data_IF_905795017490
#
_entry.id   IF_905795017490
#
_cell.length_a   1.000
_cell.length_b   1.000
_cell.length_c   1.000
_cell.angle_alpha   90.00
_cell.angle_beta   90.00
_cell.angle_gamma   90.00
#
_symmetry.space_group_name_H-M   'P 1'
#
loop_
_entity.id
_entity.type
_entity.pdbx_description
1 polymer ?
#
# COMPACT_ATOMS: atom_id res chain seq x y z
N UNK A 1 1.40 -19.28 -17.51
CA UNK A 1 0.10 -17.87 -17.31
C UNK A 1 1.57 -16.50 -17.67
N UNK A 2 1.33 -16.20 -18.62
CA UNK A 2 2.17 -14.64 -18.75
C UNK A 2 0.99 -13.33 -19.44
N UNK A 3 1.30 -12.60 -18.13
CA UNK A 3 0.25 -11.31 -18.57
C UNK A 3 0.09 -11.01 -17.28
N UNK A 4 0.14 -9.43 -17.11
CA UNK A 4 -0.75 -8.78 -15.95
C UNK A 4 -2.04 -8.73 -15.61
N UNK A 5 -2.68 -9.16 -14.65
CA UNK A 5 -4.03 -9.21 -14.19
C UNK A 5 -4.17 -9.77 -12.33
N UNK A 6 -5.28 -8.96 -12.46
CA UNK A 6 -6.04 -9.64 -10.93
C UNK A 6 -6.62 -10.69 -10.90
N UNK A 7 -6.06 -11.45 -9.96
CA UNK A 7 -7.30 -12.44 -9.85
C UNK A 7 -8.27 -12.19 -8.31
N UNK A 8 -9.25 -12.39 -8.90
CA UNK A 8 -10.30 -11.79 -8.37
C UNK A 8 -10.86 -12.92 -7.39
N UNK A 9 -11.36 -13.56 -6.17
CA UNK A 9 -12.04 -14.09 -5.35
C UNK A 9 -13.12 -13.69 -4.72
N UNK A 10 -14.35 -14.41 -5.00
CA UNK A 10 -15.58 -14.04 -4.22
C UNK A 10 -16.01 -14.91 -3.24
N UNK A 11 -15.66 -14.83 -2.07
CA UNK A 11 -16.05 -15.99 -0.82
C UNK A 11 -17.41 -16.29 -1.37
N UNK A 12 -18.43 -15.53 -1.21
CA UNK A 12 -20.01 -15.85 -1.09
C UNK A 12 -20.36 -17.23 -2.18
N UNK A 13 -19.40 -16.95 -3.47
CA UNK A 13 -19.75 -17.69 -4.56
C UNK A 13 -18.87 -18.70 -4.52
N UNK A 14 -17.79 -18.81 -3.83
CA UNK A 14 -16.48 -19.61 -3.88
C UNK A 14 -15.77 -19.23 -5.24
N UNK A 15 -15.86 -18.46 -6.01
CA UNK A 15 -15.46 -18.19 -7.56
C UNK A 15 -14.14 -17.81 -7.40
N UNK A 16 -13.63 -18.15 -8.48
CA UNK A 16 -11.92 -17.46 -8.22
C UNK A 16 -12.06 -17.26 -10.09
N UNK A 17 -11.46 -15.92 -10.62
CA UNK A 17 -11.29 -15.50 -12.13
C UNK A 17 -9.83 -14.60 -11.90
N UNK A 18 -9.28 -14.46 -12.80
CA UNK A 18 -8.22 -13.63 -13.04
C UNK A 18 -8.92 -13.19 -14.39
N UNK A 19 -9.06 -11.48 -14.37
CA UNK A 19 -9.46 -10.63 -14.86
C UNK A 19 -8.07 -9.51 -15.38
N UNK A 20 -8.23 -9.49 -16.73
CA UNK A 20 -6.62 -8.78 -17.11
C UNK A 20 -7.12 -7.59 -17.98
N UNK A 21 -6.43 -6.52 -18.32
CA UNK A 21 -6.62 -4.90 -18.79
C UNK A 21 -5.82 -4.77 -19.20
N UNK A 22 -5.56 -3.62 -20.56
CA UNK A 22 -4.52 -3.21 -20.91
C UNK A 22 -4.03 -1.99 -20.35
N UNK A 23 -4.57 -1.42 -18.86
CA UNK A 23 -4.04 -0.64 -18.53
C UNK A 23 -3.71 -1.07 -16.94
N UNK A 24 -3.25 -2.64 -17.13
CA UNK A 24 -2.81 -3.14 -16.08
C UNK A 24 -1.29 -3.66 -16.45
N UNK A 25 -0.72 -2.94 -17.74
CA UNK A 25 0.38 -3.68 -18.64
C UNK A 25 1.47 -2.31 -17.81
N UNK A 26 2.71 -2.53 -17.85
CA UNK A 26 3.79 -1.82 -18.12
C UNK A 26 4.19 -0.21 -18.77
N UNK A 27 4.06 0.93 -18.41
CA UNK A 27 4.47 1.59 -19.88
C UNK A 27 4.89 3.04 -20.06
N UNK A 28 6.36 2.74 -18.59
CA UNK A 28 7.66 3.19 -18.17
C UNK A 28 8.33 2.18 -17.75
N UNK A 29 9.32 1.45 -17.90
CA UNK A 29 10.21 0.63 -17.61
C UNK A 29 11.40 1.47 -16.43
N UNK A 30 11.50 2.64 -16.69
CA UNK A 30 12.63 3.45 -16.06
C UNK A 30 12.13 4.13 -14.76
N UNK A 31 13.03 3.62 -13.59
CA UNK A 31 12.73 4.02 -12.21
C UNK A 31 13.54 5.12 -11.67
N UNK A 32 13.48 6.03 -11.57
CA UNK A 32 14.84 6.68 -10.53
C UNK A 32 14.14 7.23 -9.09
N UNK A 33 14.87 6.40 -8.31
CA UNK A 33 14.25 7.10 -6.90
C UNK A 33 16.18 7.69 -6.16
N UNK A 34 16.09 8.62 -5.85
CA UNK A 34 17.45 9.53 -4.60
C UNK A 34 18.44 9.19 -6.17
N UNK A 35 18.44 9.72 -6.98
CA UNK A 35 19.17 9.86 -8.14
C UNK A 35 19.52 8.28 -8.86
N UNK A 36 19.09 7.45 -8.40
CA UNK A 36 19.78 6.17 -8.73
C UNK A 36 18.73 5.34 -10.07
N UNK A 37 19.66 5.23 -10.91
CA UNK A 37 18.39 4.84 -12.14
C UNK A 37 18.21 3.37 -12.46
N UNK A 38 17.83 2.38 -12.32
CA UNK A 38 17.52 1.24 -12.51
C UNK A 38 16.08 0.92 -13.69
N UNK A 39 16.34 -0.26 -14.11
CA UNK A 39 15.16 -0.40 -14.95
C UNK A 39 13.89 -1.84 -14.14
N UNK A 40 12.91 -1.18 -14.51
CA UNK A 40 11.84 -1.97 -13.77
C UNK A 40 10.76 -2.15 -14.17
N UNK A 41 10.67 -3.62 -14.97
CA UNK A 41 9.06 -3.67 -15.81
C UNK A 41 8.54 -4.36 -14.94
N UNK A 42 7.39 -4.06 -14.78
CA UNK A 42 6.02 -4.71 -14.07
C UNK A 42 4.83 -3.70 -14.12
N UNK A 43 3.49 -5.11 -14.29
CA UNK A 43 2.33 -4.34 -14.43
C UNK A 43 1.90 -3.83 -13.28
N UNK A 44 0.16 -4.24 -12.87
CA UNK A 44 -0.68 -3.93 -11.65
C UNK A 44 0.26 -4.31 -10.36
N UNK A 45 0.29 -3.76 -9.55
CA UNK A 45 1.51 -3.92 -8.12
C UNK A 45 0.71 -3.41 -6.80
N UNK A 46 0.35 -2.00 -6.83
CA UNK A 46 -0.43 -1.26 -5.67
C UNK A 46 -2.32 -1.28 -5.98
N UNK A 47 -2.87 -1.30 -4.73
CA UNK A 47 -4.37 -1.85 -5.37
C UNK A 47 -5.02 -0.95 -3.78
N UNK A 48 -5.91 -0.27 -3.82
CA UNK A 48 -6.29 -0.32 -2.39
C UNK A 48 -8.34 0.45 -2.76
N UNK A 49 -9.03 0.25 -1.82
CA UNK A 49 -10.86 0.25 -1.82
C UNK A 49 -10.78 1.46 -1.12
N UNK A 50 -11.37 1.93 -2.57
CA UNK A 50 -12.34 3.27 -2.15
C UNK A 50 -14.05 3.45 -2.12
N UNK A 51 -15.10 3.03 -1.36
CA UNK A 51 -15.97 2.89 -2.00
C UNK A 51 -16.34 1.60 -2.41
N UNK A 52 -17.42 1.53 -3.57
CA UNK A 52 -17.95 0.66 -4.28
C UNK A 52 -16.17 0.25 -5.46
N UNK A 53 -15.30 1.06 -5.78
CA UNK A 53 -14.44 1.12 -6.73
C UNK A 53 -12.93 0.69 -6.23
N UNK A 54 -12.10 -0.33 -6.82
CA UNK A 54 -10.81 -0.61 -6.64
C UNK A 54 -10.28 0.41 -7.33
N UNK A 55 -9.27 1.05 -6.89
CA UNK A 55 -8.12 2.00 -7.64
C UNK A 55 -7.01 1.16 -7.62
N UNK A 56 -6.05 1.17 -8.58
CA UNK A 56 -4.92 0.78 -9.10
C UNK A 56 -3.92 1.11 -9.50
N UNK A 57 -2.58 0.79 -9.87
CA UNK A 57 -1.62 1.38 -10.12
C UNK A 57 -0.49 0.23 -10.34
N UNK A 58 -0.59 0.39 -12.05
CA UNK A 58 1.07 -0.19 -12.65
C UNK A 58 2.28 0.39 -12.07
N UNK A 59 3.15 -0.64 -11.37
CA UNK A 59 4.29 0.25 -10.48
C UNK A 59 5.36 0.85 -11.66
N UNK A 60 5.53 0.03 -13.00
CA UNK A 60 5.86 0.78 -13.76
C UNK A 60 5.07 1.38 -15.10
N UNK A 61 4.58 2.55 -14.04
CA UNK A 61 3.38 3.53 -14.75
C UNK A 61 3.11 4.52 -14.05
N UNK A 62 2.65 5.88 -14.34
CA UNK A 62 2.41 6.69 -13.99
C UNK A 62 1.06 7.30 -13.60
N UNK A 63 0.17 6.24 -13.85
CA UNK A 63 -1.35 6.49 -13.94
C UNK A 63 -2.20 5.35 -12.80
N UNK A 64 -3.16 6.15 -12.36
CA UNK A 64 -3.82 5.49 -11.41
C UNK A 64 -5.14 5.87 -12.05
N UNK A 65 -5.44 3.96 -11.88
CA UNK A 65 -7.11 3.87 -12.66
C UNK A 65 -7.59 3.05 -11.14
N UNK A 66 -9.08 3.08 -12.05
CA UNK A 66 -10.00 2.49 -10.88
C UNK A 66 -10.93 1.69 -11.74
N UNK A 67 -11.85 0.59 -11.03
CA UNK A 67 -12.48 -0.26 -11.82
C UNK A 67 -13.98 -0.52 -10.72
N UNK A 68 -14.92 -0.58 -11.18
CA UNK A 68 -15.84 -0.93 -10.20
C UNK A 68 -15.98 -2.37 -9.23
N UNK A 69 -15.97 -2.44 -8.49
CA UNK A 69 -15.75 -3.91 -7.98
C UNK A 69 -16.68 -4.86 -8.29
N UNK A 70 -18.18 -4.15 -8.25
CA UNK A 70 -18.92 -4.92 -9.12
C UNK A 70 -18.99 -6.11 -10.14
N UNK A 71 -17.92 -4.94 -11.05
CA UNK A 71 -18.05 -5.40 -12.40
C UNK A 71 -16.48 -6.15 -12.82
N UNK A 72 -15.56 -6.38 -11.29
CA UNK A 72 -14.67 -7.27 -11.06
C UNK A 72 -15.38 -8.88 -10.59
N UNK A 73 -16.27 -8.67 -9.91
CA UNK A 73 -17.19 -9.79 -8.93
C UNK A 73 -17.74 -10.15 -10.29
N UNK A 74 -18.37 -10.04 -11.56
CA UNK A 74 -18.77 -10.58 -12.95
C UNK A 74 -17.34 -11.60 -13.42
N UNK A 75 -16.89 -11.39 -13.27
CA UNK A 75 -15.47 -11.75 -13.93
C UNK A 75 -15.56 -11.65 -15.48
N UNK A 76 -15.18 -10.25 -15.46
CA UNK A 76 -14.96 -9.53 -16.91
C UNK A 76 -14.08 -10.10 -17.76
N UNK A 77 -14.45 -10.33 -19.02
CA UNK A 77 -13.49 -10.56 -19.74
C UNK A 77 -12.40 -8.84 -20.07
N UNK A 78 -11.37 -9.58 -21.22
CA UNK A 78 -10.74 -8.06 -21.22
C UNK A 78 -11.12 -7.18 -22.10
N UNK A 79 -11.87 -7.21 -22.92
CA UNK A 79 -12.71 -6.20 -23.62
C UNK A 79 -13.51 -5.31 -22.57
N UNK A 80 -14.17 -6.07 -21.59
CA UNK A 80 -15.42 -5.42 -20.59
C UNK A 80 -14.35 -4.95 -19.77
N UNK A 81 -12.73 -5.10 -19.39
CA UNK A 81 -12.85 -4.69 -18.43
C UNK A 81 -11.90 -3.41 -18.77
N UNK A 82 -11.56 -3.67 -19.77
CA UNK A 82 -11.18 -2.47 -20.69
C UNK A 82 -11.80 -1.02 -20.91
N UNK A 83 -12.99 -1.78 -21.07
CA UNK A 83 -14.88 -0.57 -21.20
C UNK A 83 -14.46 0.06 -19.68
N UNK A 84 -14.28 -0.94 -19.61
CA UNK A 84 -14.91 -0.47 -17.36
C UNK A 84 -14.27 0.24 -16.50
N UNK A 85 -12.62 0.40 -16.93
CA UNK A 85 -12.04 0.85 -16.42
C UNK A 85 -11.85 2.44 -16.95
N UNK A 86 -11.20 3.21 -15.50
CA UNK A 86 -11.30 4.80 -15.57
C UNK A 86 -10.31 5.38 -15.26
N UNK A 87 -9.69 5.91 -16.32
CA UNK A 87 -8.37 6.79 -15.26
C UNK A 87 -8.82 7.95 -14.32
N UNK A 88 -7.94 7.93 -13.21
CA UNK A 88 -8.34 8.77 -11.80
C UNK A 88 -7.17 9.92 -11.95
N UNK A 89 -5.88 9.39 -11.53
CA UNK A 89 -4.92 10.17 -11.10
C UNK A 89 -3.68 10.53 -12.13
N UNK A 90 -3.61 11.45 -12.98
CA UNK A 90 -2.08 11.27 -13.54
C UNK A 90 -0.97 11.43 -12.26
N UNK A 91 0.33 10.52 -12.43
CA UNK A 91 1.51 10.57 -11.11
C UNK A 91 2.71 11.73 -12.31
N UNK A 92 3.31 12.13 -11.76
CA UNK A 92 4.65 12.99 -11.89
C UNK A 92 6.10 12.26 -11.61
N UNK A 93 5.31 10.92 -11.18
CA UNK A 93 6.54 9.76 -11.46
C UNK A 93 6.22 8.24 -10.77
N UNK A 94 6.79 7.11 -11.06
CA UNK A 94 5.99 6.20 -10.61
C UNK A 94 5.77 5.73 -9.00
N UNK A 95 4.94 5.41 -8.60
CA UNK A 95 4.45 5.06 -7.43
C UNK A 95 5.06 3.58 -6.56
N UNK A 96 5.69 3.53 -5.25
CA UNK A 96 5.29 2.12 -5.00
C UNK A 96 3.62 2.21 -4.77
N UNK A 97 3.77 1.95 -2.90
CA UNK A 97 2.15 1.79 -2.55
C UNK A 97 1.31 2.51 -2.50
N UNK A 98 0.15 2.23 -3.02
CA UNK A 98 -1.33 3.62 -2.79
C UNK A 98 -2.16 2.51 -1.72
N UNK A 99 -2.52 3.95 -0.87
CA UNK A 99 -3.74 3.62 0.32
C UNK A 99 -4.90 4.33 -0.06
N UNK A 100 -6.11 4.61 0.24
CA UNK A 100 -7.00 5.18 0.93
C UNK A 100 -7.50 5.72 2.17
N UNK A 101 -7.71 7.20 2.15
CA UNK A 101 -7.52 7.82 3.38
C UNK A 101 -8.89 8.89 3.60
N UNK A 102 -9.92 8.16 3.76
CA UNK A 102 -11.44 8.89 3.63
C UNK A 102 -11.45 9.03 1.87
N UNK A 103 -12.13 10.54 1.80
CA UNK A 103 -11.68 10.71 -0.15
C UNK A 103 -10.34 10.96 -0.86
N UNK A 104 -9.58 10.40 -0.17
CA UNK A 104 -8.29 10.59 -0.90
C UNK A 104 -7.36 9.32 -1.19
N UNK A 105 -6.73 9.04 -1.89
CA UNK A 105 -5.59 8.19 -2.66
C UNK A 105 -4.44 8.62 -2.31
N UNK A 106 -3.71 8.32 -1.11
CA UNK A 106 -2.23 8.40 -0.51
C UNK A 106 -1.34 7.51 -1.60
N UNK A 107 -0.27 8.00 -2.06
CA UNK A 107 0.74 7.44 -2.77
C UNK A 107 2.08 8.21 -2.55
N UNK A 108 2.98 7.40 -3.19
CA UNK A 108 4.25 7.99 -3.35
C UNK A 108 4.89 8.12 -4.34
N UNK A 109 5.64 9.99 -4.67
CA UNK A 109 6.32 9.58 -5.73
C UNK A 109 7.91 9.35 -5.50
N UNK A 110 8.24 8.34 -6.14
CA UNK A 110 9.48 7.98 -6.32
C UNK A 110 10.66 9.06 -6.41
N UNK A 111 10.42 9.98 -7.35
CA UNK A 111 11.28 11.11 -7.83
C UNK A 111 11.47 11.88 -7.08
N UNK A 112 10.11 12.52 -6.40
CA UNK A 112 10.33 13.87 -5.46
C UNK A 112 10.77 13.35 -4.18
N UNK A 113 10.36 12.01 -3.71
CA UNK A 113 10.83 11.03 -2.49
C UNK A 113 10.26 11.93 -1.95
N UNK A 114 8.64 11.69 -1.94
CA UNK A 114 7.57 12.12 -1.19
C UNK A 114 6.36 11.39 -0.61
N UNK A 115 5.36 11.61 0.19
CA UNK A 115 4.23 11.20 0.03
C UNK A 115 3.47 12.11 -0.36
N UNK A 116 2.45 11.67 -1.20
CA UNK A 116 1.02 12.62 -2.05
C UNK A 116 -0.13 11.88 -1.35
N UNK A 117 -1.69 13.09 -1.33
CA UNK A 117 -2.66 12.74 -1.59
C UNK A 117 -3.30 13.60 -2.50
N UNK A 118 -3.82 12.78 -3.05
CA UNK A 118 -5.14 13.22 -4.09
C UNK A 118 -5.94 12.75 -3.80
N UNK A 119 -7.36 14.04 -3.49
CA UNK A 119 -8.74 14.01 -3.25
C UNK A 119 -9.46 13.38 -4.26
N UNK A 120 -9.90 12.55 -4.53
CA UNK A 120 -10.71 11.68 -5.94
C UNK A 120 -12.03 12.34 -6.27
N UNK A 121 -12.16 13.89 -5.68
CA UNK A 121 -13.40 14.36 -5.07
C UNK A 121 -13.88 15.48 -5.85
N UNK A 122 -12.51 15.58 -5.66
CA UNK A 122 -12.43 17.50 -5.62
C UNK A 122 -11.88 17.84 -7.09
N UNK A 123 -13.16 18.36 -8.06
CA UNK A 123 -12.90 18.37 -9.64
C UNK A 123 -11.47 19.72 -9.81
N UNK A 124 -10.81 20.04 -9.04
CA UNK A 124 -9.49 21.19 -8.86
C UNK A 124 -8.37 19.82 -9.50
N UNK A 125 -7.57 21.05 -10.20
CA UNK A 125 -6.22 20.81 -10.69
C UNK A 125 -5.28 20.58 -9.30
N UNK A 126 -5.55 21.18 -8.24
CA UNK A 126 -4.83 21.48 -7.44
C UNK A 126 -5.61 20.38 -6.06
N UNK A 127 -5.90 19.30 -6.60
CA UNK A 127 -6.51 18.44 -5.54
C UNK A 127 -5.56 17.61 -4.89
N UNK A 128 -5.02 17.45 -5.33
CA UNK A 128 -2.83 16.75 -5.01
C UNK A 128 -1.95 17.50 -3.65
N UNK A 129 -1.97 17.16 -2.80
CA UNK A 129 -1.07 17.82 -1.63
C UNK A 129 0.53 16.84 -1.10
N UNK A 130 1.45 17.76 -1.05
CA UNK A 130 2.31 17.16 -0.11
C UNK A 130 2.43 16.91 0.99
N UNK A 131 2.45 15.53 1.37
CA UNK A 131 1.60 15.03 2.47
C UNK A 131 3.33 14.68 3.44
N UNK A 132 4.57 14.35 2.95
CA UNK A 132 5.67 14.51 3.88
C UNK A 132 6.82 14.78 2.56
N UNK A 133 7.80 15.20 2.79
CA UNK A 133 8.62 14.85 1.34
C UNK A 133 10.41 14.30 2.08
N UNK A 134 11.28 14.10 2.15
CA UNK A 134 12.47 13.71 2.77
C UNK A 134 13.21 12.42 2.26
N UNK A 135 14.36 13.27 1.62
CA UNK A 135 15.32 12.39 0.73
C UNK A 135 15.71 11.57 1.00
N UNK A 136 15.87 11.19 2.84
CA UNK A 136 16.46 10.09 4.08
C UNK A 136 15.46 8.95 4.32
N UNK A 137 13.89 9.39 4.12
CA UNK A 137 12.85 8.57 5.03
C UNK A 137 12.21 8.03 4.04
N UNK A 138 12.39 8.81 2.86
CA UNK A 138 10.89 8.17 1.66
C UNK A 138 11.32 7.64 0.56
N UNK A 139 12.71 7.09 0.47
CA UNK A 139 13.11 6.72 -0.77
C UNK A 139 12.49 6.03 -1.80
N UNK A 140 12.34 4.70 -1.17
CA UNK A 140 11.13 3.40 -2.01
C UNK A 140 10.13 2.93 -0.90
N UNK A 141 8.66 3.59 -1.33
CA UNK A 141 7.33 3.99 -0.25
C UNK A 141 7.26 2.19 -0.53
N UNK A 142 7.34 0.77 0.29
CA UNK A 142 7.07 -0.68 0.28
C UNK A 142 6.10 -0.86 0.52
N UNK A 143 5.43 -0.29 1.53
CA UNK A 143 4.40 -0.32 2.37
C UNK A 143 3.49 0.98 2.99
N UNK A 144 2.07 0.79 2.33
CA UNK A 144 1.49 2.60 2.97
C UNK A 144 -0.20 1.69 3.14
N UNK A 145 -0.19 2.14 4.53
CA UNK A 145 -1.68 1.85 5.53
C UNK A 145 -2.16 2.79 6.27
N UNK A 146 -3.46 2.77 6.54
CA UNK A 146 -4.18 4.02 7.42
C UNK A 146 -4.61 2.54 8.59
N UNK A 147 -4.57 3.45 9.46
CA UNK A 147 -5.37 2.77 10.49
C UNK A 147 -6.54 3.87 11.16
N UNK A 148 -7.74 3.46 11.02
CA UNK A 148 -8.43 4.54 12.20
C UNK A 148 -8.21 4.20 13.20
N UNK A 149 -8.37 2.97 13.50
CA UNK A 149 -7.89 2.88 15.04
C UNK A 149 -6.86 3.55 16.20
N UNK A 150 -5.73 3.39 15.01
CA UNK A 150 -4.45 4.09 15.88
C UNK A 150 -4.88 5.54 15.61
N UNK A 151 -5.81 5.56 14.66
CA UNK A 151 -5.16 7.12 13.95
C UNK A 151 -4.08 7.89 13.26
N UNK A 152 -3.30 6.46 12.61
CA UNK A 152 -2.22 6.42 12.00
C UNK A 152 -1.94 6.09 10.53
N UNK A 153 -1.31 7.00 9.75
CA UNK A 153 -0.61 6.40 7.98
C UNK A 153 0.43 5.58 8.44
N UNK A 154 0.56 4.82 8.63
CA UNK A 154 2.24 3.83 8.32
C UNK A 154 2.38 3.60 7.35
N UNK A 155 3.81 4.07 7.09
CA UNK A 155 4.75 3.82 5.81
C UNK A 155 5.76 3.53 6.11
N UNK A 156 6.28 2.34 5.24
CA UNK A 156 7.76 1.28 5.39
C UNK A 156 7.98 1.62 3.95
N UNK A 157 9.00 2.40 4.57
CA UNK A 157 10.16 2.97 2.99
C UNK A 157 11.46 2.63 3.50
N UNK A 158 12.33 1.66 2.36
CA UNK A 158 13.28 1.15 1.80
C UNK A 158 14.04 1.83 1.13
N UNK A 159 15.49 1.58 0.32
CA UNK A 159 16.13 1.45 0.17
C UNK A 159 16.36 0.73 -1.44
N UNK A 160 15.07 0.32 -1.85
CA UNK A 160 14.89 -0.27 -3.35
C UNK A 160 15.78 -0.27 -4.18
N UNK A 161 16.00 0.50 -4.59
CA UNK A 161 16.97 1.17 -5.95
C UNK A 161 18.04 0.50 -5.26
N UNK A 162 18.66 0.63 -4.31
CA UNK A 162 20.03 -0.03 -3.87
C UNK A 162 20.51 -1.67 -3.61
N UNK A 163 19.13 -2.12 -3.40
CA UNK A 163 19.08 -3.48 -3.59
C UNK A 163 19.10 -4.28 -5.06
N UNK A 164 18.00 -2.95 -6.07
CA UNK A 164 18.07 -3.55 -7.72
C UNK A 164 19.30 -3.63 -8.18
N UNK A 165 19.61 -2.27 -7.84
CA UNK A 165 21.61 -2.11 -8.27
C UNK A 165 22.82 -3.36 -7.68
N UNK A 166 22.38 -3.46 -6.86
CA UNK A 166 23.31 -4.32 -5.89
C UNK A 166 24.81 -3.66 -5.59
N UNK A 167 24.39 -2.43 -4.71
CA UNK A 167 25.16 -1.37 -4.18
C UNK A 167 24.91 -1.04 -2.38
N UNK A 168 23.68 -2.28 -2.02
CA UNK A 168 23.04 -2.06 -0.59
C UNK A 168 24.53 -2.24 0.22
N UNK A 169 24.49 -0.97 1.31
CA UNK A 169 25.56 -0.52 2.21
C UNK A 169 24.85 -1.48 3.34
N UNK A 170 25.31 -2.13 3.75
CA UNK A 170 24.68 -2.78 5.30
C UNK A 170 24.78 -1.97 6.99
N UNK A 171 26.15 -1.10 6.87
CA UNK A 171 26.60 -0.67 7.68
C UNK A 171 25.51 0.88 7.64
N UNK A 172 24.47 1.23 6.83
CA UNK A 172 23.44 2.39 7.03
C UNK A 172 22.20 1.66 6.95
N UNK A 173 21.09 3.00 7.49
CA UNK A 173 19.58 2.44 7.43
C UNK A 173 19.23 2.47 6.30
N UNK A 174 18.67 0.80 6.13
CA UNK A 174 18.53 0.64 4.51
C UNK A 174 16.25 0.53 5.05
N UNK A 175 16.53 0.42 5.96
CA UNK A 175 14.92 0.41 6.04
C UNK A 175 14.15 1.06 7.17
N UNK A 176 13.16 2.11 7.15
CA UNK A 176 12.17 2.66 8.31
C UNK A 176 10.91 2.48 8.62
N UNK A 177 10.73 2.32 9.41
CA UNK A 177 8.84 2.79 9.77
C UNK A 177 9.08 3.87 10.34
N UNK A 178 7.73 4.82 9.37
CA UNK A 178 7.30 5.99 9.47
C UNK A 178 5.60 5.81 9.77
N UNK A 179 5.58 6.88 10.72
CA UNK A 179 4.28 7.26 11.46
C UNK A 179 3.84 8.64 11.21
N UNK A 180 2.49 8.84 10.33
CA UNK A 180 1.81 9.79 9.90
C UNK A 180 0.14 10.08 10.62
N UNK A 181 0.27 11.40 11.67
CA UNK A 181 -1.12 11.87 12.11
C UNK A 181 -2.12 11.29 11.09
N UNK A 182 -3.43 10.34 10.91
CA UNK A 182 -4.45 10.17 10.49
C UNK A 182 -5.39 11.82 9.98
N UNK A 183 -5.19 12.37 11.53
CA UNK A 183 -6.39 13.64 11.11
C UNK A 183 -5.63 15.04 10.37
N UNK A 184 -4.21 14.74 10.48
CA UNK A 184 -3.40 15.73 9.86
C UNK A 184 -3.38 15.28 8.44
N UNK A 185 -3.47 13.88 7.99
CA UNK A 185 -3.28 13.63 6.57
C UNK A 185 -4.78 14.46 6.22
N UNK A 186 -6.00 13.88 6.71
CA UNK A 186 -7.63 13.89 6.14
C UNK A 186 -7.63 15.81 6.26
N UNK A 187 -7.00 16.73 7.30
CA UNK A 187 -7.13 18.25 7.52
C UNK A 187 -6.44 18.27 5.73
N UNK A 188 -5.40 17.87 5.78
CA UNK A 188 -4.34 18.52 4.39
C UNK A 188 -5.00 18.16 2.99
N UNK A 189 -5.65 17.00 2.73
CA UNK A 189 -6.52 16.35 1.92
C UNK A 189 -7.62 17.35 1.63
N UNK A 190 -7.68 18.47 2.58
CA UNK A 190 -9.53 18.87 2.35
C UNK A 190 -10.66 18.15 2.66
N UNK A 191 -10.36 17.18 3.89
CA UNK A 191 -11.40 16.68 4.60
C UNK A 191 -11.89 17.04 5.73
N UNK A 192 -13.10 16.67 6.03
CA UNK A 192 -13.61 16.35 7.22
C UNK A 192 -13.51 15.27 7.88
N UNK A 193 -12.79 14.64 9.55
CA UNK A 193 -13.09 13.12 9.67
C UNK A 193 -14.69 13.35 10.02
N UNK A 194 -15.28 12.03 9.35
CA UNK A 194 -16.47 11.25 9.66
C UNK A 194 -16.88 11.67 10.92
N UNK A 195 -18.06 12.24 11.05
CA UNK A 195 -19.16 12.47 11.93
C UNK A 195 -19.10 11.81 13.13
N UNK A 196 -18.82 10.23 12.97
CA UNK A 196 -19.18 9.38 13.76
C UNK A 196 -18.06 8.97 14.83
N UNK A 197 -16.90 9.55 14.52
CA UNK A 197 -15.54 9.61 15.32
C UNK A 197 -15.62 11.37 16.25
N UNK A 198 -16.90 11.53 16.11
CA UNK A 198 -16.77 13.17 17.13
C UNK A 198 -17.28 13.45 18.06
N UNK A 199 -17.93 12.18 19.29
CA UNK A 199 -18.33 11.90 20.02
C UNK A 199 -17.04 11.50 21.22
N UNK A 200 -17.26 12.44 21.99
CA UNK A 200 -16.28 12.65 23.63
C UNK A 200 -15.54 13.05 23.53
N UNK A 201 -15.10 14.09 23.65
CA UNK A 201 -14.15 15.29 24.27
C UNK A 201 -14.97 15.95 25.71
N UNK A 202 -16.34 16.02 25.60
CA UNK A 202 -16.94 16.50 26.37
C UNK A 202 -18.53 16.14 27.41
N UNK A 203 -18.64 15.33 27.46
CA UNK A 203 -19.71 14.65 27.92
C UNK A 203 -19.28 13.41 29.21
N UNK A 204 -19.10 14.13 30.09
CA UNK A 204 -19.33 13.59 31.37
C UNK A 204 -20.47 13.52 31.82
N UNK A 205 -20.68 12.13 31.98
CA UNK A 205 -22.56 11.81 32.17
C UNK A 205 -23.48 11.91 30.88
N UNK A 206 -23.80 10.99 30.05
CA UNK A 206 -25.14 10.08 30.00
C UNK A 206 -24.74 8.87 29.73
N UNK A 207 -25.26 7.85 30.47
CA UNK A 207 -25.01 6.50 29.84
C UNK A 207 -26.51 6.22 28.63
N UNK A 208 -26.19 6.02 27.73
CA UNK A 208 -26.62 5.40 26.76
C UNK A 208 -26.02 4.12 26.12
N UNK A 209 -26.81 2.73 26.50
CA UNK A 209 -26.70 1.98 25.89
C UNK A 209 -27.31 1.66 24.24
N UNK A 210 -26.52 1.78 23.36
CA UNK A 210 -26.80 1.23 22.02
C UNK A 210 -26.28 0.11 21.82
N UNK A 211 -26.91 -0.94 21.90
CA UNK A 211 -26.76 -2.52 21.13
C UNK A 211 -26.66 -2.55 20.06
N UNK A 212 -25.48 -2.76 19.48
CA UNK A 212 -24.93 -3.52 18.25
C UNK A 212 -24.69 -4.99 18.49
N UNK A 213 -25.70 -5.74 17.83
CA UNK A 213 -25.42 -7.28 18.01
C UNK A 213 -24.94 -7.52 16.41
N UNK A 214 -23.39 -7.32 16.44
CA UNK A 214 -22.51 -7.67 15.44
C UNK A 214 -22.13 -9.39 15.56
N UNK A 215 -22.73 -10.75 14.59
CA UNK A 215 -22.79 -11.96 14.91
C UNK A 215 -20.82 -11.94 15.28
N UNK A 216 -20.85 -12.54 16.51
CA UNK A 216 -19.48 -13.37 16.88
C UNK A 216 -19.14 -14.62 16.32
N UNK A 217 -18.37 -14.14 15.27
CA UNK A 217 -17.41 -15.71 14.81
C UNK A 217 -16.20 -15.32 15.32
N UNK A 218 -15.84 -15.69 16.84
CA UNK A 218 -14.73 -15.76 16.94
C UNK A 218 -14.05 -17.41 16.54
N UNK A 219 -13.32 -17.02 15.37
CA UNK A 219 -12.10 -17.55 15.07
C UNK A 219 -10.97 -17.14 15.86
N UNK A 220 -10.42 -17.97 16.89
CA UNK A 220 -9.45 -18.38 18.01
C UNK A 220 -8.62 -19.15 16.41
N UNK A 221 -7.70 -18.31 16.58
CA UNK A 221 -6.41 -18.63 15.90
C UNK A 221 -5.47 -18.87 17.13
N UNK A 222 -5.54 -19.69 17.56
CA UNK A 222 -4.10 -20.72 18.46
C UNK A 222 -2.45 -20.45 18.23
N UNK A 223 -2.03 -19.29 18.72
CA UNK A 223 -0.67 -19.10 19.08
C UNK A 223 0.03 -19.84 17.64
N UNK A 224 0.47 -19.61 16.72
CA UNK A 224 1.81 -19.64 15.73
C UNK A 224 2.94 -19.08 16.32
N UNK A 225 3.80 -19.91 18.03
CA UNK A 225 5.30 -19.52 17.64
C UNK A 225 5.52 -19.90 16.57
N UNK A 226 6.16 -18.98 15.72
CA UNK A 226 7.11 -19.39 14.55
C UNK A 226 8.49 -19.00 15.48
N UNK A 227 9.25 -20.72 16.02
CA UNK A 227 9.99 -21.05 15.83
C UNK A 227 11.30 -20.94 15.46
N UNK A 228 12.09 -19.96 14.86
CA UNK A 228 12.96 -19.51 13.77
C UNK A 228 14.36 -20.75 14.36
N UNK A 229 14.38 -22.32 13.92
CA UNK A 229 14.97 -22.99 14.16
C UNK A 229 16.66 -22.78 13.79
N UNK A 230 17.75 -21.87 14.46
CA UNK A 230 19.16 -21.97 14.16
C UNK A 230 19.62 -23.32 13.33
N UNK A 231 19.86 -23.81 12.01
CA UNK A 231 20.51 -24.34 11.04
C UNK A 231 21.80 -24.12 11.02
N UNK A 232 22.55 -24.36 11.48
CA UNK A 232 23.77 -24.16 11.21
C UNK A 232 24.44 -25.20 10.19
N UNK A 233 25.50 -25.21 9.01
CA UNK A 233 25.98 -25.89 8.70
C UNK A 233 25.05 -26.85 7.12
N UNK A 234 25.56 -26.24 6.31
CA UNK A 234 26.13 -26.64 4.84
C UNK A 234 25.45 -25.65 3.93
N UNK A 235 26.65 -25.23 3.15
CA UNK A 235 27.29 -25.48 1.48
C UNK A 235 26.25 -25.22 0.57
N UNK A 236 25.68 -24.36 -0.35
CA UNK A 236 25.67 -24.32 -1.90
C UNK A 236 23.63 -24.55 -1.38
N UNK A 237 22.97 -23.25 -1.54
CA UNK A 237 21.75 -23.34 -1.44
C UNK A 237 21.47 -21.82 -1.94
N UNK A 238 20.51 -21.73 -3.43
CA UNK A 238 20.74 -20.82 -4.45
C UNK A 238 19.85 -19.78 -3.49
N UNK A 239 20.31 -18.78 -3.88
CA UNK A 239 19.22 -17.07 -3.47
C UNK A 239 17.76 -16.89 -3.33
N UNK A 240 16.92 -17.19 -1.90
CA UNK A 240 15.97 -16.81 -2.27
C UNK A 240 15.30 -15.79 -2.98
N UNK A 241 14.09 -16.15 -3.80
CA UNK A 241 13.77 -14.35 -4.45
C UNK A 241 13.11 -13.96 -3.41
N UNK A 242 13.35 -12.37 -3.03
CA UNK A 242 13.67 -11.21 -1.74
C UNK A 242 11.73 -11.28 -2.16
N UNK A 243 11.32 -11.59 -3.16
CA UNK A 243 9.86 -11.24 -3.37
C UNK A 243 8.73 -11.90 -2.22
N UNK A 244 9.09 -12.60 -1.74
CA UNK A 244 8.50 -13.83 -0.30
C UNK A 244 8.86 -13.00 0.26
N UNK A 245 9.90 -12.25 0.68
CA UNK A 245 9.50 -11.20 2.06
C UNK A 245 8.85 -10.33 2.02
N UNK A 246 8.08 -9.34 1.14
CA UNK A 246 7.92 -8.57 0.87
C UNK A 246 6.22 -8.29 1.03
N UNK A 247 5.77 -10.00 0.86
CA UNK A 247 4.94 -10.73 0.94
C UNK A 247 3.63 -10.87 2.07
N UNK A 248 4.89 -11.26 3.38
CA UNK A 248 4.28 -11.80 4.05
C UNK A 248 4.43 -10.82 5.83
N UNK A 249 4.38 -9.76 5.49
CA UNK A 249 4.96 -8.68 6.95
C UNK A 249 3.21 -8.67 7.67
N UNK A 250 2.74 -9.68 8.75
CA UNK A 250 1.97 -9.20 9.14
C UNK A 250 2.08 -8.21 10.32
N UNK A 251 1.78 -7.17 11.03
CA UNK A 251 2.32 -6.12 11.85
C UNK A 251 2.41 -6.60 13.28
N UNK A 252 2.26 -7.85 13.53
CA UNK A 252 2.51 -7.84 14.75
C UNK A 252 3.99 -8.57 14.92
N UNK A 253 4.38 -7.29 15.82
CA UNK A 253 6.16 -7.42 16.73
C UNK A 253 7.17 -7.21 15.69
N UNK A 254 7.60 -5.71 15.29
CA UNK A 254 8.84 -5.17 15.15
C UNK A 254 9.21 -4.87 16.15
N UNK A 255 10.34 -5.50 17.13
CA UNK A 255 11.07 -4.52 17.96
C UNK A 255 12.50 -4.37 16.99
N UNK A 256 12.77 -3.10 17.30
CA UNK A 256 13.93 -2.18 17.01
C UNK A 256 15.53 -3.22 17.80
N UNK A 257 15.90 -3.74 17.06
CA UNK A 257 17.05 -4.10 17.28
C UNK A 257 18.64 -3.31 16.55
N UNK A 258 19.00 -3.15 17.32
CA UNK A 258 20.17 -2.49 17.49
C UNK A 258 21.75 -3.42 17.99
N UNK A 259 21.87 -4.30 16.65
CA UNK A 259 23.39 -5.24 17.16
C UNK A 259 24.45 -4.57 17.25
N UNK A 260 25.19 -3.69 18.57
CA UNK A 260 26.47 -3.15 18.27
C UNK A 260 26.82 -4.85 18.98
N UNK A 261 27.83 -5.71 18.35
CA UNK A 261 28.63 -6.76 18.67
C UNK A 261 29.59 -5.92 18.31
N UNK A 262 30.44 -5.65 19.86
CA UNK A 262 32.10 -5.29 19.53
C UNK A 262 32.36 -6.81 19.79
N UNK A 263 33.44 -7.47 18.93
CA UNK A 263 35.13 -7.75 19.53
C UNK A 263 36.09 -7.45 18.25
#
# INVERSE_FOLDING_TARGET
MQGYGLIVYDSSTKRMCRVESDYMRPTDGFVSIANDNFTYINGIFSMTTLYDDLFYAPVSGKEIYKINIKTLLTCPDKEQANAENKFMIKLSSQSGQITSAGHAILYSDSQAISLLGTNVYEKSDKNTVILAQDINLLQAVASLKVSHFWKKVTCLSDRFQRFASGNVQLNETNFRYIEIDLEEVLRETHQTLPTIYRKNANDQNDKTIVDHEEDKTIVDHEEDKIIVDHIEDKKNVDTPLLSTFLTYFNPFNIHSYNSNVKH
#
